data_IF_326433174137
#
_entry.id   IF_326433174137
#
_cell.length_a   1.000
_cell.length_b   1.000
_cell.length_c   1.000
_cell.angle_alpha   90.00
_cell.angle_beta   90.00
_cell.angle_gamma   90.00
#
_symmetry.space_group_name_H-M   'P 1'
#
loop_
_entity.id
_entity.type
_entity.pdbx_description
1 polymer ?
#
# COMPACT_ATOMS: atom_id res chain seq x y z
N UNK A 1 8.29 14.49 -6.24
CA UNK A 1 6.59 15.00 -5.84
C UNK A 1 5.82 14.65 -5.34
N UNK A 2 5.64 12.98 -5.54
CA UNK A 2 4.74 12.49 -4.34
C UNK A 2 5.09 12.77 -2.86
N UNK A 3 6.61 12.58 -2.13
CA UNK A 3 6.90 12.99 -1.00
C UNK A 3 6.95 14.36 -0.41
N UNK A 4 6.90 15.50 -1.36
CA UNK A 4 7.00 16.87 -1.38
C UNK A 4 5.76 17.47 -1.19
N UNK A 5 4.47 16.71 -1.66
CA UNK A 5 2.66 16.50 -1.63
C UNK A 5 2.43 16.10 0.32
N UNK A 6 2.96 15.14 -0.05
CA UNK A 6 2.84 14.05 1.20
C UNK A 6 3.48 14.80 2.68
N UNK A 7 4.37 15.64 2.56
CA UNK A 7 4.90 16.24 4.11
C UNK A 7 4.38 17.65 3.80
N UNK A 8 3.92 18.42 2.59
CA UNK A 8 3.58 19.45 2.65
C UNK A 8 2.14 19.60 3.58
N UNK A 9 0.89 18.22 3.18
CA UNK A 9 -0.15 18.16 3.39
C UNK A 9 0.04 17.91 5.11
N UNK A 10 1.00 16.98 4.93
CA UNK A 10 1.13 16.63 6.36
C UNK A 10 0.12 15.22 6.24
N UNK A 11 0.05 14.43 4.96
CA UNK A 11 -0.86 13.20 5.07
C UNK A 11 0.36 12.24 5.90
N UNK A 12 -0.74 11.35 6.16
CA UNK A 12 -0.44 10.07 7.24
C UNK A 12 0.59 8.83 6.03
N UNK A 13 -0.03 8.52 4.51
CA UNK A 13 0.58 8.14 3.46
C UNK A 13 -0.15 8.38 2.62
N UNK A 14 0.19 8.30 0.89
CA UNK A 14 -0.33 8.53 -0.11
C UNK A 14 0.49 7.31 -1.24
N UNK A 15 -0.08 7.25 -2.63
CA UNK A 15 0.32 6.81 -3.44
C UNK A 15 0.72 7.03 -4.88
N UNK A 16 1.48 6.63 -6.00
CA UNK A 16 1.11 6.56 -7.54
C UNK A 16 1.47 5.08 -7.57
N UNK A 17 0.55 5.07 -9.08
CA UNK A 17 0.39 4.02 -9.70
C UNK A 17 0.55 4.39 -11.24
N UNK A 18 0.54 3.44 -12.24
CA UNK A 18 -0.08 3.30 -13.17
C UNK A 18 -1.89 2.90 -13.17
N UNK A 19 -2.21 3.16 -14.16
CA UNK A 19 -3.79 3.73 -14.46
C UNK A 19 -4.58 1.97 -14.43
N UNK A 20 -3.97 1.09 -15.49
CA UNK A 20 -4.12 -0.31 -15.33
C UNK A 20 -4.36 -1.10 -13.82
N UNK A 21 -3.15 -1.04 -13.54
CA UNK A 21 -2.79 -1.66 -11.58
C UNK A 21 -3.93 -0.50 -11.01
N UNK A 22 -4.35 0.80 -11.24
CA UNK A 22 -4.87 1.29 -10.61
C UNK A 22 -6.50 0.86 -10.47
N UNK A 23 -7.01 0.32 -11.87
CA UNK A 23 -8.74 -0.44 -12.06
C UNK A 23 -8.43 -1.65 -10.71
N UNK A 24 -7.58 -2.56 -11.17
CA UNK A 24 -7.67 -3.98 -10.40
C UNK A 24 -7.73 -3.79 -8.64
N UNK A 25 -6.55 -2.51 -8.68
CA UNK A 25 -6.71 -2.07 -6.92
C UNK A 25 -8.15 -1.44 -5.94
N UNK A 26 -8.37 -0.87 -7.19
CA UNK A 26 -9.84 -0.33 -7.43
C UNK A 26 -11.02 -1.19 -6.56
N UNK A 27 -10.98 -2.70 -7.16
CA UNK A 27 -11.92 -3.68 -7.16
C UNK A 27 -11.68 -4.22 -6.02
N UNK A 28 -10.32 -3.96 -5.19
CA UNK A 28 -10.10 -4.59 -3.71
C UNK A 28 -11.12 -4.01 -2.38
N UNK A 29 -11.59 -2.75 -3.09
CA UNK A 29 -12.33 -1.80 -1.73
C UNK A 29 -13.95 -2.07 -2.52
N UNK A 30 -14.27 -1.80 -4.31
CA UNK A 30 -15.36 -1.66 -4.39
C UNK A 30 -16.40 -2.76 -3.69
N UNK A 31 -17.31 -2.64 -3.81
CA UNK A 31 -18.66 -3.13 -3.61
C UNK A 31 -19.04 -3.44 -5.11
N UNK A 32 -19.92 -4.91 -5.07
CA UNK A 32 -20.11 -5.35 -6.79
C UNK A 32 -21.27 -5.48 -6.33
N UNK A 33 -22.41 -5.14 -7.46
CA UNK A 33 -24.38 -5.42 -7.54
C UNK A 33 -24.77 -6.38 -6.77
N UNK A 34 -22.93 -8.23 -6.13
CA UNK A 34 -24.22 -8.97 -6.02
C UNK A 34 -23.22 -9.46 -4.06
N UNK A 35 -22.57 -8.53 -3.81
CA UNK A 35 -22.51 -8.80 -2.79
C UNK A 35 -21.00 -7.54 -1.84
N UNK A 36 -19.88 -8.41 -1.64
CA UNK A 36 -18.67 -7.73 -0.98
C UNK A 36 -17.50 -7.28 -1.96
N UNK A 37 -16.36 -6.97 -1.64
CA UNK A 37 -15.53 -6.64 -2.70
C UNK A 37 -15.24 -7.76 -3.29
N UNK A 38 -14.68 -8.05 -4.94
CA UNK A 38 -14.38 -9.14 -5.95
C UNK A 38 -13.21 -8.58 -6.27
N UNK A 39 -11.83 -9.01 -5.69
CA UNK A 39 -10.70 -8.56 -5.74
C UNK A 39 -10.51 -9.13 -6.68
N UNK A 40 -9.77 -8.78 -8.01
CA UNK A 40 -9.35 -9.99 -8.85
C UNK A 40 -8.01 -10.48 -9.16
N UNK A 41 -7.37 -10.98 -9.68
CA UNK A 41 -6.23 -11.53 -9.81
C UNK A 41 -5.67 -12.59 -7.80
N UNK A 42 -6.50 -12.78 -7.03
CA UNK A 42 -6.42 -13.25 -5.58
C UNK A 42 -6.00 -12.07 -5.19
N UNK A 43 -5.57 -10.87 -5.64
CA UNK A 43 -5.64 -9.97 -4.17
C UNK A 43 -6.29 -9.99 -2.95
N UNK A 44 -6.11 -9.50 -1.90
CA UNK A 44 -7.47 -9.30 -0.66
C UNK A 44 -8.25 -8.19 -0.90
N UNK A 45 -9.42 -8.41 -0.34
CA UNK A 45 -10.55 -7.79 -0.24
C UNK A 45 -10.17 -7.04 1.17
N UNK A 46 -10.32 -5.30 0.74
CA UNK A 46 -10.37 -4.52 1.72
C UNK A 46 -11.17 -3.53 2.49
N UNK A 47 -10.97 -2.86 3.40
CA UNK A 47 -12.45 -2.24 4.28
C UNK A 47 -12.36 -1.03 3.12
N UNK A 48 -13.74 -0.20 3.25
CA UNK A 48 -13.72 0.94 2.69
C UNK A 48 -13.27 1.96 3.68
N UNK A 49 -12.40 3.22 3.01
CA UNK A 49 -11.53 4.00 4.48
C UNK A 49 -12.09 4.73 5.62
N UNK A 50 -13.94 4.44 5.64
CA UNK A 50 -14.56 4.95 6.99
C UNK A 50 -14.36 3.55 7.58
N UNK A 51 -14.42 2.84 7.23
CA UNK A 51 -14.25 1.00 8.30
C UNK A 51 -13.01 1.51 9.07
N UNK A 52 -11.74 2.13 8.47
CA UNK A 52 -10.24 1.97 8.77
C UNK A 52 -10.23 2.59 9.65
N UNK A 53 -10.07 1.55 11.21
CA UNK A 53 -10.02 2.28 12.16
C UNK A 53 -9.34 3.78 12.55
N UNK A 54 -8.13 3.56 11.98
CA UNK A 54 -7.31 4.76 12.07
C UNK A 54 -6.65 5.37 10.46
N UNK A 55 -6.28 6.95 10.47
CA UNK A 55 -6.43 7.25 9.01
C UNK A 55 -4.30 6.97 8.77
N UNK A 56 -3.64 6.60 9.93
CA UNK A 56 -2.33 6.15 9.72
C UNK A 56 -2.02 4.93 9.14
N UNK A 57 -3.66 3.94 9.04
CA UNK A 57 -3.24 2.70 8.41
C UNK A 57 -3.66 2.97 6.86
N UNK A 58 -2.50 2.80 6.07
CA UNK A 58 -3.23 2.76 4.61
C UNK A 58 -4.09 2.14 4.09
N UNK A 59 -4.61 2.71 3.26
CA UNK A 59 -5.93 2.24 2.69
C UNK A 59 -5.74 1.09 1.86
N UNK A 60 -4.73 1.05 0.57
CA UNK A 60 -4.18 0.08 -0.07
C UNK A 60 -2.71 0.67 -0.64
N UNK A 61 -1.87 -0.61 -1.19
CA UNK A 61 -0.82 -0.20 -1.99
C UNK A 61 -0.85 0.49 -3.44
N UNK A 62 0.62 1.04 -3.87
CA UNK A 62 0.31 1.37 -5.43
C UNK A 62 1.62 0.94 -5.77
N UNK A 63 2.31 1.59 -6.61
CA UNK A 63 3.35 1.11 -7.70
C UNK A 63 4.73 2.16 -6.54
N UNK A 64 4.68 3.15 -6.41
CA UNK A 64 4.99 4.07 -5.07
C UNK A 64 4.31 4.43 -4.05
N UNK A 65 4.37 4.35 -2.69
CA UNK A 65 3.70 4.00 -1.30
C UNK A 65 4.85 5.48 -0.70
N UNK A 66 4.38 6.51 0.29
CA UNK A 66 4.70 7.23 1.01
C UNK A 66 3.92 6.55 2.06
N UNK A 67 4.66 6.75 3.64
CA UNK A 67 4.13 6.10 4.68
C UNK A 67 4.78 7.49 5.68
N UNK A 68 4.09 8.05 6.29
CA UNK A 68 4.79 8.89 7.05
C UNK A 68 5.14 8.47 8.54
N UNK A 69 6.13 8.99 9.36
CA UNK A 69 6.77 8.02 10.57
C UNK A 69 5.16 7.32 11.19
N UNK A 70 4.54 8.38 11.75
CA UNK A 70 2.99 7.22 12.44
C UNK A 70 2.51 6.04 11.41
N UNK A 71 2.35 6.34 10.41
CA UNK A 71 1.64 5.48 9.28
C UNK A 71 2.75 3.98 9.08
N UNK A 72 4.48 4.33 9.14
CA UNK A 72 5.21 3.31 9.45
C UNK A 72 5.09 2.68 10.77
N UNK A 73 4.99 3.64 11.66
CA UNK A 73 5.01 3.07 13.07
C UNK A 73 3.97 2.51 13.09
N UNK A 74 2.98 2.34 12.45
CA UNK A 74 1.52 1.40 12.37
C UNK A 74 1.35 -0.09 12.25
N UNK A 75 1.96 0.19 10.89
CA UNK A 75 2.19 -1.03 9.90
C UNK A 75 3.77 -1.94 10.13
N UNK A 76 4.38 -1.21 11.13
CA UNK A 76 5.69 -2.30 11.47
C UNK A 76 6.32 -2.21 10.41
N UNK A 77 6.69 -0.71 9.86
CA UNK A 77 7.89 -0.91 8.67
C UNK A 77 9.11 0.10 9.45
N UNK A 78 10.38 -0.05 9.14
CA UNK A 78 10.95 -1.25 8.23
C UNK A 78 10.78 -2.52 9.79
N UNK A 79 10.80 -3.45 9.03
CA UNK A 79 11.60 -4.38 9.59
C UNK A 79 12.85 -5.26 9.13
N UNK A 80 14.56 -4.78 9.46
CA UNK A 80 15.70 -5.24 8.88
C UNK A 80 15.59 -6.44 8.06
N UNK A 81 14.84 -7.57 9.14
CA UNK A 81 15.12 -9.06 8.88
C UNK A 81 14.13 -9.27 7.57
N UNK A 82 12.81 -8.67 8.03
CA UNK A 82 11.63 -8.87 7.11
C UNK A 82 11.40 -8.16 5.41
N UNK A 83 11.81 -6.95 5.64
CA UNK A 83 12.09 -6.11 4.86
C UNK A 83 13.24 -5.46 3.91
N UNK A 84 13.81 -6.15 3.92
CA UNK A 84 15.41 -6.36 3.17
C UNK A 84 15.15 -5.64 1.28
N UNK A 85 14.28 -6.44 0.95
CA UNK A 85 13.76 -5.92 -0.62
C UNK A 85 13.02 -4.85 -0.58
N UNK A 86 12.17 -4.52 0.56
CA UNK A 86 11.63 -2.92 0.28
C UNK A 86 12.70 -2.09 0.17
N UNK A 87 13.31 -2.03 1.87
CA UNK A 87 14.43 -1.62 1.87
C UNK A 87 15.66 -1.02 0.89
N UNK A 88 15.60 -1.61 -0.05
CA UNK A 88 16.70 -1.63 -0.98
C UNK A 88 16.06 -0.82 -2.04
N UNK A 89 14.60 -0.65 -1.95
CA UNK A 89 13.78 0.62 -2.86
C UNK A 89 13.19 1.39 -2.31
N UNK A 90 13.58 1.89 -1.09
CA UNK A 90 12.97 2.49 -0.10
C UNK A 90 13.86 3.96 0.47
N UNK A 91 13.49 5.01 0.38
CA UNK A 91 14.34 6.20 0.88
C UNK A 91 13.26 6.53 1.69
N UNK A 92 14.08 6.98 3.00
CA UNK A 92 13.68 7.86 4.08
C UNK A 92 13.48 9.52 4.20
N UNK A 93 12.49 9.99 4.34
CA UNK A 93 12.28 11.12 4.11
C UNK A 93 12.76 11.83 5.17
N UNK A 94 12.66 13.29 4.72
CA UNK A 94 13.22 14.65 6.09
C UNK A 94 12.47 14.37 7.19
N UNK A 95 11.27 14.39 7.37
CA UNK A 95 10.14 14.53 8.27
C UNK A 95 10.18 12.70 9.10
N UNK A 96 10.86 12.15 8.39
CA UNK A 96 11.35 10.52 9.04
C UNK A 96 10.55 9.29 8.59
N UNK A 97 9.37 9.68 7.81
CA UNK A 97 8.76 8.80 6.87
C UNK A 97 9.58 8.04 5.65
N UNK A 98 8.49 7.17 4.73
CA UNK A 98 9.05 6.82 3.60
C UNK A 98 8.68 6.77 2.58
N UNK A 99 9.34 6.79 1.73
CA UNK A 99 9.08 6.18 0.00
C UNK A 99 9.22 5.28 -0.49
N UNK A 100 8.57 4.17 -0.60
CA UNK A 100 8.84 2.68 -0.89
C UNK A 100 8.38 2.36 -2.08
N UNK A 101 9.26 1.83 -3.19
CA UNK A 101 8.60 1.32 -4.34
C UNK A 101 8.54 -0.31 -4.19
N UNK A 102 7.00 -0.93 -5.01
CA UNK A 102 7.42 -1.93 -5.23
C UNK A 102 8.01 -3.20 -5.78
N UNK A 103 8.27 -2.33 -7.26
CA UNK A 103 8.78 -2.76 -8.59
C UNK A 103 9.99 -1.96 -8.72
N UNK A 104 10.95 -2.19 -9.20
CA UNK A 104 11.67 -1.25 -10.30
C UNK A 104 11.00 -0.39 -11.53
N UNK A 105 10.44 -1.60 -12.46
CA UNK A 105 9.60 -0.91 -13.21
C UNK A 105 8.30 -0.65 -12.59
N UNK A 106 7.44 0.22 -13.62
CA UNK A 106 5.95 0.94 -13.00
C UNK A 106 5.28 -0.69 -12.68
N UNK A 107 4.35 -0.89 -11.38
CA UNK A 107 3.42 -2.03 -11.24
C UNK A 107 2.62 -2.21 -12.61
N UNK A 108 2.75 -3.17 -12.72
CA UNK A 108 2.19 -3.97 -14.02
C UNK A 108 1.55 -5.65 -13.66
N UNK A 109 0.00 -5.52 -13.66
CA UNK A 109 -0.42 -6.66 -12.96
C UNK A 109 -0.50 -8.19 -13.82
N UNK A 110 -0.31 -7.76 -14.73
CA UNK A 110 -0.05 -8.82 -15.92
C UNK A 110 1.03 -9.11 -15.94
N UNK A 111 2.02 -9.16 -15.21
CA UNK A 111 3.82 -9.41 -14.66
C UNK A 111 3.16 -10.36 -13.39
N UNK A 112 3.33 -11.59 -13.78
CA UNK A 112 3.09 -12.30 -12.17
C UNK A 112 4.18 -12.29 -10.72
N UNK A 113 5.35 -11.40 -11.80
CA UNK A 113 6.42 -11.06 -10.67
C UNK A 113 5.65 -9.99 -9.49
N UNK A 114 5.32 -8.74 -10.46
CA UNK A 114 4.63 -7.50 -9.60
C UNK A 114 3.43 -7.86 -9.10
N UNK A 115 2.41 -8.86 -9.35
CA UNK A 115 1.46 -9.21 -8.88
C UNK A 115 1.58 -10.64 -7.17
N UNK A 116 2.80 -10.94 -7.66
CA UNK A 116 3.29 -12.31 -6.47
C UNK A 116 3.86 -10.66 -5.58
N UNK A 117 5.00 -9.73 -6.06
CA UNK A 117 5.24 -8.33 -4.92
C UNK A 117 4.38 -8.10 -4.60
N UNK A 118 3.10 -7.62 -5.06
CA UNK A 118 2.26 -6.58 -4.11
C UNK A 118 1.15 -7.51 -3.80
N UNK A 119 1.45 -9.04 -3.48
CA UNK A 119 0.12 -10.10 -2.69
C UNK A 119 1.29 -9.97 -1.30
N UNK A 120 2.87 -10.52 -1.65
CA UNK A 120 3.59 -10.37 -0.39
C UNK A 120 3.67 -9.13 0.78
N UNK A 121 3.79 -8.00 -0.36
CA UNK A 121 3.41 -7.25 0.50
C UNK A 121 2.57 -6.67 1.63
N UNK A 122 1.27 -7.17 0.87
CA UNK A 122 -0.44 -7.17 2.18
C UNK A 122 0.12 -8.17 3.08
N UNK A 123 0.54 -9.41 2.60
CA UNK A 123 0.79 -10.30 3.64
C UNK A 123 1.78 -10.33 4.54
N UNK A 124 2.61 -9.42 4.55
CA UNK A 124 3.78 -8.09 5.67
C UNK A 124 3.18 -7.73 5.93
N UNK A 125 2.32 -6.84 5.44
CA UNK A 125 1.32 -5.68 6.28
C UNK A 125 -0.43 -5.81 6.56
N UNK A 126 -0.46 -6.86 7.16
CA UNK A 126 -1.89 -7.34 7.29
C UNK A 126 -2.86 -6.12 7.89
N UNK A 127 -2.73 -4.85 8.64
CA UNK A 127 -3.28 -3.88 8.81
C UNK A 127 -3.56 -2.98 7.70
N UNK A 128 -3.02 -3.37 6.33
CA UNK A 128 -3.30 -2.34 5.16
C UNK A 128 -4.82 -2.78 4.73
N UNK A 129 -5.35 -1.73 4.58
CA UNK A 129 -6.88 -1.98 4.15
C UNK A 129 -7.72 -2.27 5.44
N UNK A 130 -7.24 -2.26 6.49
CA UNK A 130 -8.26 -2.82 7.76
C UNK A 130 -8.79 -3.79 7.67
N UNK A 131 -7.28 -5.06 7.17
CA UNK A 131 -7.63 -6.22 7.20
C UNK A 131 -7.26 -7.04 8.37
N UNK A 132 -6.42 -7.10 9.35
CA UNK A 132 -6.71 -7.19 10.37
C UNK A 132 -7.00 -6.13 11.38
N UNK A 133 -8.00 -6.99 12.54
CA UNK A 133 -8.06 -7.12 13.99
C UNK A 133 -6.93 -6.98 14.63
N UNK A 134 -7.14 -5.91 15.77
CA UNK A 134 -6.03 -6.19 17.04
C UNK A 134 -6.29 -7.80 17.72
#
# INVERSE_FOLDING_TARGET
MLERVAEGTRAFWGRATPHDAAVDIAYQTAPTLEGPPSPRRGLPALKLFEHIRAPEIPCYLGWLNYWSAAASQVIGFPDPTRDAELLSRARRTASGGWVVQLTDAPLDLDDPTHLDTLKRTYERFPEIGGRAAP
#
